data_IF_687799622068
#
_entry.id   IF_687799622068
#
_cell.length_a   1.000
_cell.length_b   1.000
_cell.length_c   1.000
_cell.angle_alpha   90.00
_cell.angle_beta   90.00
_cell.angle_gamma   90.00
#
_symmetry.space_group_name_H-M   'P 1'
#
loop_
_entity.id
_entity.type
_entity.pdbx_description
1 polymer ?
#
# COMPACT_ATOMS: atom_id res chain seq x y z
N UNK A 1 -5.66 13.12 23.98
CA UNK A 1 -4.80 14.58 24.21
C UNK A 1 -3.97 15.07 23.25
N UNK A 2 -3.99 16.25 23.50
CA UNK A 2 -3.16 17.26 21.83
C UNK A 2 -1.90 17.03 22.31
N UNK A 3 -0.82 17.10 21.68
CA UNK A 3 0.80 17.03 22.00
C UNK A 3 1.08 18.87 21.18
N UNK A 4 1.67 19.57 22.00
CA UNK A 4 1.95 20.21 21.22
C UNK A 4 3.25 20.63 20.19
N UNK A 5 4.13 19.82 20.47
CA UNK A 5 5.49 19.82 20.35
C UNK A 5 5.92 18.47 19.73
N UNK A 6 6.45 18.38 19.52
CA UNK A 6 7.53 17.03 19.00
C UNK A 6 8.38 16.55 20.59
N UNK A 7 8.73 17.67 21.00
CA UNK A 7 9.75 17.37 22.08
C UNK A 7 8.74 16.56 23.33
N UNK A 8 7.30 17.26 23.14
CA UNK A 8 6.99 16.59 24.25
C UNK A 8 6.76 14.90 24.20
N UNK A 9 6.55 14.35 22.68
CA UNK A 9 6.24 13.29 22.82
C UNK A 9 6.15 12.23 23.84
N UNK A 10 7.71 11.91 23.75
CA UNK A 10 8.32 10.51 24.56
C UNK A 10 7.96 11.14 26.46
N UNK A 11 7.36 12.28 26.57
CA UNK A 11 7.38 12.29 28.11
C UNK A 11 5.58 12.67 27.86
N UNK A 12 4.25 12.62 27.22
CA UNK A 12 3.31 12.56 27.22
C UNK A 12 2.82 10.61 26.85
N UNK A 13 3.67 10.03 26.04
CA UNK A 13 3.73 8.69 26.42
C UNK A 13 4.20 7.84 27.14
N UNK A 14 5.27 8.29 27.86
CA UNK A 14 5.40 8.08 29.31
C UNK A 14 4.43 7.65 29.92
N UNK A 15 3.10 9.34 30.36
CA UNK A 15 2.60 8.98 31.47
C UNK A 15 1.14 8.58 31.19
N UNK A 16 1.17 8.30 29.45
CA UNK A 16 -0.62 7.95 29.29
C UNK A 16 -0.44 6.28 28.47
N UNK A 17 -1.56 5.96 28.24
CA UNK A 17 -1.63 4.44 27.41
C UNK A 17 -2.17 5.65 26.19
N UNK A 18 -1.73 5.03 25.36
CA UNK A 18 -2.23 5.19 24.08
C UNK A 18 -1.88 4.62 23.14
N UNK A 19 -3.57 4.18 22.02
CA UNK A 19 -3.62 3.42 21.29
C UNK A 19 -3.49 3.91 19.91
N UNK A 20 -3.62 4.91 19.26
CA UNK A 20 -3.42 5.55 18.61
C UNK A 20 -2.74 7.03 18.41
N UNK A 21 -2.12 7.04 17.27
CA UNK A 21 -1.30 8.75 17.31
C UNK A 21 -2.10 9.15 15.47
N UNK A 22 -2.76 10.29 16.17
CA UNK A 22 -3.33 11.18 14.66
C UNK A 22 -1.79 12.40 14.71
N UNK A 23 -1.12 12.06 13.36
CA UNK A 23 -0.08 12.79 13.07
C UNK A 23 -0.27 13.62 12.06
N UNK A 24 -0.32 15.24 11.87
CA UNK A 24 0.17 15.96 10.79
C UNK A 24 1.23 15.72 10.27
N UNK A 25 1.85 15.21 9.06
CA UNK A 25 2.79 15.03 8.54
C UNK A 25 3.63 16.45 8.54
N UNK A 26 3.08 17.82 8.32
CA UNK A 26 3.12 19.08 8.06
C UNK A 26 3.45 19.46 9.27
N UNK A 27 3.99 19.38 10.33
CA UNK A 27 3.84 19.89 11.38
C UNK A 27 4.64 21.99 11.49
N UNK A 28 4.63 22.37 11.90
CA UNK A 28 5.01 23.46 12.51
C UNK A 28 6.82 23.53 12.88
N UNK A 29 7.70 24.10 12.05
CA UNK A 29 9.09 23.73 12.54
C UNK A 29 9.84 22.88 11.85
N UNK A 30 10.86 22.53 12.00
CA UNK A 30 12.05 21.74 11.39
C UNK A 30 11.79 20.03 11.63
N UNK A 31 10.69 19.83 12.54
CA UNK A 31 10.49 18.07 12.77
C UNK A 31 9.41 17.79 11.63
N UNK A 32 9.43 17.01 11.32
CA UNK A 32 8.54 16.37 10.04
C UNK A 32 7.73 15.04 11.55
N UNK A 33 5.99 15.23 10.78
CA UNK A 33 5.35 14.40 11.85
C UNK A 33 5.98 12.70 11.33
N UNK A 34 6.51 12.71 10.34
CA UNK A 34 7.31 11.64 9.41
C UNK A 34 8.17 11.02 10.76
N UNK A 35 9.09 11.71 11.15
CA UNK A 35 10.44 11.56 11.94
C UNK A 35 9.52 11.18 13.55
N UNK A 36 8.10 11.88 14.04
CA UNK A 36 7.70 11.46 15.32
C UNK A 36 7.58 9.97 14.95
N UNK A 37 6.30 9.81 13.91
CA UNK A 37 6.09 8.67 13.38
C UNK A 37 6.92 6.99 13.94
N UNK A 38 8.06 7.28 12.87
CA UNK A 38 9.45 6.41 13.50
C UNK A 38 9.85 6.37 14.63
N UNK A 39 9.85 6.92 15.58
CA UNK A 39 10.76 6.93 16.86
C UNK A 39 9.36 6.29 17.67
N UNK A 40 7.93 6.91 17.17
CA UNK A 40 6.80 6.03 18.29
C UNK A 40 6.29 4.59 17.57
N UNK A 41 6.34 4.40 16.26
CA UNK A 41 6.74 2.78 15.72
C UNK A 41 8.55 2.05 16.42
N UNK A 42 8.84 2.76 16.34
CA UNK A 42 10.41 2.27 17.23
C UNK A 42 10.37 1.43 18.73
N UNK A 43 9.63 2.90 19.40
CA UNK A 43 9.09 2.62 21.14
C UNK A 43 8.30 2.01 21.32
N UNK A 44 7.12 2.14 20.58
CA UNK A 44 5.37 1.41 20.87
C UNK A 44 5.33 0.64 19.27
N UNK A 45 5.21 -0.23 19.42
CA UNK A 45 5.46 -1.21 17.77
C UNK A 45 3.63 -1.49 18.26
N UNK A 46 2.78 -1.43 19.28
CA UNK A 46 1.45 -1.89 19.61
C UNK A 46 1.07 -0.72 18.88
N UNK A 47 1.20 0.58 18.93
CA UNK A 47 -0.12 1.43 18.99
C UNK A 47 -0.36 2.31 17.25
N UNK A 48 -1.21 2.37 17.16
CA UNK A 48 -1.68 2.95 15.47
C UNK A 48 -1.31 3.95 15.46
N UNK A 49 -0.51 4.19 14.05
CA UNK A 49 -0.30 5.40 13.61
C UNK A 49 -1.39 5.85 12.12
N UNK A 50 -1.74 7.05 12.84
CA UNK A 50 -2.78 7.81 11.66
C UNK A 50 -2.29 8.74 10.52
N UNK A 51 -1.66 8.99 9.89
CA UNK A 51 -1.43 10.08 9.06
C UNK A 51 -2.68 11.06 9.02
N UNK A 52 -2.63 12.39 9.07
CA UNK A 52 -3.26 13.39 8.29
C UNK A 52 -2.31 14.30 7.59
N UNK A 53 -3.13 14.80 6.32
CA UNK A 53 -2.23 16.03 5.60
C UNK A 53 -2.49 16.74 4.40
N UNK A 54 -2.12 17.63 4.43
CA UNK A 54 -3.18 18.49 2.94
C UNK A 54 -2.21 18.19 1.55
N UNK A 55 -1.19 18.02 1.75
CA UNK A 55 -0.30 17.53 0.72
C UNK A 55 -0.37 16.23 -0.14
N UNK A 56 -1.64 16.86 -0.96
CA UNK A 56 -1.53 15.50 -2.45
C UNK A 56 -0.57 15.42 -3.44
N UNK A 57 -0.02 14.11 -3.28
CA UNK A 57 1.01 13.87 -4.40
C UNK A 57 2.43 12.87 -3.78
N UNK A 58 2.74 12.16 -4.93
CA UNK A 58 3.59 11.16 -4.94
C UNK A 58 5.08 11.36 -4.31
N UNK A 59 5.63 12.55 -3.89
CA UNK A 59 6.62 12.92 -2.72
C UNK A 59 6.31 12.76 -1.81
N UNK A 60 5.25 12.86 -1.21
CA UNK A 60 4.56 12.71 0.44
C UNK A 60 4.53 11.10 0.77
N UNK A 61 4.08 10.53 -0.44
CA UNK A 61 3.61 8.67 -0.17
C UNK A 61 5.02 8.24 -0.18
N UNK A 62 5.90 8.68 -1.23
CA UNK A 62 7.21 7.95 -1.23
C UNK A 62 7.68 8.51 -0.02
N UNK A 63 7.42 9.29 0.83
CA UNK A 63 8.18 10.03 2.22
C UNK A 63 7.87 9.02 3.28
N UNK A 64 6.55 8.71 3.33
CA UNK A 64 5.54 8.01 4.51
C UNK A 64 6.08 6.40 3.80
N UNK A 65 6.25 6.44 2.80
CA UNK A 65 6.24 4.56 2.56
C UNK A 65 7.41 3.86 3.43
N UNK A 66 8.27 4.71 3.78
CA UNK A 66 9.44 4.01 4.84
C UNK A 66 9.14 4.24 6.06
N UNK A 67 8.28 4.47 6.52
CA UNK A 67 7.63 4.48 7.74
C UNK A 67 6.55 3.58 8.09
N UNK A 68 6.60 2.67 9.09
CA UNK A 68 5.33 1.87 9.00
C UNK A 68 4.37 2.69 9.92
N UNK A 69 2.82 3.13 9.23
CA UNK A 69 1.67 3.50 9.53
C UNK A 69 0.29 2.77 8.97
N UNK A 70 -0.70 2.88 9.56
CA UNK A 70 -2.01 2.30 9.77
C UNK A 70 -2.88 2.96 9.25
N UNK A 71 -3.23 4.16 8.95
CA UNK A 71 -3.89 5.02 8.16
C UNK A 71 -3.35 6.10 8.09
N UNK A 72 -4.18 6.37 6.76
CA UNK A 72 -3.53 8.19 6.22
C UNK A 72 -5.53 8.63 5.92
N UNK A 73 -4.95 10.18 6.30
CA UNK A 73 -6.45 10.81 5.32
C UNK A 73 -5.82 12.07 5.05
N UNK A 74 -6.26 12.40 4.04
CA UNK A 74 -6.09 13.59 2.87
C UNK A 74 -7.00 14.57 3.60
N UNK A 75 -6.43 15.67 4.14
CA UNK A 75 -7.75 17.24 4.04
C UNK A 75 -7.66 17.52 3.00
N UNK A 76 -8.96 18.25 2.71
CA UNK A 76 -9.86 18.52 3.98
C UNK A 76 -10.85 16.57 4.29
N UNK A 77 -11.43 16.04 5.08
CA UNK A 77 -11.75 14.64 5.61
C UNK A 77 -13.07 14.67 6.10
N UNK A 78 -14.07 14.35 5.96
CA UNK A 78 -15.41 14.24 6.66
C UNK A 78 -15.06 13.20 7.94
N UNK A 79 -15.91 13.40 8.99
CA UNK A 79 -15.94 12.83 9.63
C UNK A 79 -16.41 11.53 9.64
N UNK A 80 -17.23 10.96 8.30
CA UNK A 80 -17.24 9.46 8.09
C UNK A 80 -16.14 8.78 7.74
N UNK A 81 -15.41 9.73 6.83
CA UNK A 81 -13.92 8.70 6.49
C UNK A 81 -12.72 8.81 7.27
N UNK A 82 -13.03 9.92 8.56
CA UNK A 82 -12.28 9.59 9.94
C UNK A 82 -12.85 8.29 10.32
N UNK A 83 -14.24 7.97 10.97
CA UNK A 83 -14.52 6.87 11.67
C UNK A 83 -14.39 5.48 10.78
N UNK A 84 -14.12 5.87 9.38
CA UNK A 84 -14.30 4.61 8.82
C UNK A 84 -12.90 3.86 8.79
N UNK A 85 -12.00 4.97 8.77
CA UNK A 85 -10.24 4.84 9.30
C UNK A 85 -10.12 4.49 10.42
N UNK A 86 -10.38 4.88 11.06
CA UNK A 86 -10.33 4.34 12.95
C UNK A 86 -10.59 3.07 13.31
N UNK A 87 -12.60 2.47 12.86
CA UNK A 87 -12.94 1.29 12.93
C UNK A 87 -11.90 0.18 12.09
N UNK A 88 -11.32 1.24 11.07
CA UNK A 88 -10.11 -0.40 10.02
C UNK A 88 -9.00 -0.25 11.22
N UNK A 89 -8.08 0.55 11.76
CA UNK A 89 -7.26 0.73 12.60
C UNK A 89 -7.27 -0.24 13.67
N UNK A 90 -8.46 -0.12 14.31
CA UNK A 90 -9.18 -0.90 16.19
C UNK A 90 -9.20 -2.30 15.35
N UNK A 91 -9.58 -2.64 14.16
CA UNK A 91 -10.13 -4.10 14.00
C UNK A 91 -8.15 -4.39 13.61
N UNK A 92 -7.53 -4.31 13.49
CA UNK A 92 -6.20 -4.47 12.80
C UNK A 92 -5.61 -4.38 14.09
N UNK A 93 -5.34 -3.22 15.19
CA UNK A 93 -4.84 -3.71 16.48
C UNK A 93 -5.67 -4.62 17.66
N UNK A 94 -6.97 -5.31 17.49
CA UNK A 94 -7.62 -5.98 18.07
C UNK A 94 -6.97 -7.25 17.43
N UNK A 95 -6.91 -7.56 16.39
CA UNK A 95 -6.20 -8.76 15.80
C UNK A 95 -4.91 -9.04 15.27
N UNK A 96 -3.78 -8.88 16.36
CA UNK A 96 -2.46 -8.89 15.94
C UNK A 96 -2.08 -10.11 15.41
N UNK A 97 -2.66 -11.45 15.62
CA UNK A 97 -1.96 -12.72 15.29
C UNK A 97 -2.76 -13.33 14.38
N UNK A 98 -3.33 -12.69 13.35
CA UNK A 98 -3.22 -13.69 11.90
C UNK A 98 -2.92 -12.44 10.86
N UNK A 99 -2.29 -11.52 10.84
CA UNK A 99 -1.60 -10.78 10.43
C UNK A 99 -0.11 -10.89 10.41
N UNK A 100 0.55 -11.21 11.68
CA UNK A 100 1.50 -10.86 12.28
C UNK A 100 2.90 -11.97 12.06
N UNK A 101 2.95 -12.34 10.67
CA UNK A 101 4.32 -12.83 10.29
C UNK A 101 4.45 -12.75 8.78
N UNK A 102 4.93 -11.44 8.76
CA UNK A 102 5.53 -10.84 7.59
C UNK A 102 5.81 -9.53 7.90
N UNK A 103 6.93 -9.00 8.46
CA UNK A 103 7.04 -7.28 8.56
C UNK A 103 6.96 -6.87 6.94
N UNK A 104 6.33 -7.20 6.21
CA UNK A 104 5.63 -6.75 4.88
C UNK A 104 5.09 -5.19 5.17
N UNK A 105 6.42 -4.55 4.68
CA UNK A 105 6.01 -3.14 4.26
C UNK A 105 4.71 -3.05 3.45
N UNK A 106 3.65 -2.39 3.70
CA UNK A 106 2.36 -2.27 2.70
C UNK A 106 2.65 -0.96 1.74
N UNK A 107 3.19 -1.78 0.45
CA UNK A 107 3.31 -0.79 -0.48
C UNK A 107 1.67 -0.21 -0.92
N UNK A 108 1.33 0.87 -0.37
CA UNK A 108 -0.14 1.73 -0.69
C UNK A 108 -0.16 2.41 -2.10
N UNK A 109 -0.54 2.27 -3.02
CA UNK A 109 -0.97 3.23 -4.25
C UNK A 109 -2.01 3.92 -4.26
N UNK A 110 -1.54 5.22 -4.17
CA UNK A 110 -2.61 6.33 -4.57
C UNK A 110 -3.03 5.83 -6.36
N UNK A 111 -4.38 5.47 -6.07
CA UNK A 111 -4.83 5.41 -7.76
C UNK A 111 -5.86 6.11 -7.60
N UNK A 112 -6.21 7.09 -8.91
CA UNK A 112 -7.40 7.94 -9.13
C UNK A 112 -8.58 6.76 -9.47
N UNK A 113 -9.92 6.87 -8.87
CA UNK A 113 -11.03 6.04 -9.57
C UNK A 113 -12.34 7.32 -9.11
N UNK A 114 -13.24 7.19 -10.39
CA UNK A 114 -14.11 7.82 -10.38
C UNK A 114 -13.84 9.10 -9.81
N UNK A 115 -13.00 9.74 -9.90
CA UNK A 115 -12.85 11.41 -9.01
C UNK A 115 -12.34 11.66 -7.47
N UNK A 116 -12.04 10.50 -6.92
CA UNK A 116 -11.30 9.81 -5.96
C UNK A 116 -10.14 9.20 -5.80
N UNK A 117 -9.58 9.76 -4.62
CA UNK A 117 -8.17 8.59 -4.70
C UNK A 117 -8.38 8.06 -3.89
N UNK A 118 -7.91 6.53 -4.09
CA UNK A 118 -8.00 5.37 -2.96
C UNK A 118 -6.84 4.86 -2.85
N UNK A 119 -6.34 4.66 -1.79
CA UNK A 119 -5.06 4.20 -1.58
C UNK A 119 -4.86 2.47 -1.49
N UNK A 120 -4.77 2.06 -2.39
CA UNK A 120 -4.83 0.36 -2.98
C UNK A 120 -3.50 -0.25 -2.46
N UNK A 121 -3.90 -1.54 -1.29
CA UNK A 121 -2.40 -1.84 -0.94
C UNK A 121 -2.23 -2.37 -2.41
N UNK A 122 -0.99 -3.09 -2.50
CA UNK A 122 -0.42 -3.47 -3.67
C UNK A 122 -0.94 -5.53 -3.55
N UNK A 123 -0.53 -5.61 -1.73
CA UNK A 123 -1.21 -7.35 -1.99
C UNK A 123 -2.31 -7.52 -2.46
N UNK A 124 -2.97 -6.32 -2.36
CA UNK A 124 -4.45 -6.99 -3.10
C UNK A 124 -4.86 -6.85 -4.34
N UNK A 125 -3.19 -6.45 -5.09
CA UNK A 125 -3.84 -7.06 -6.92
C UNK A 125 -3.36 -8.15 -7.32
N UNK A 126 -4.47 -8.67 -8.01
CA UNK A 126 -4.19 -10.09 -8.71
C UNK A 126 -2.93 -9.52 -10.10
N UNK A 127 -3.48 -8.80 -11.01
CA UNK A 127 -3.12 -8.50 -11.96
C UNK A 127 -3.87 -6.88 -12.59
N UNK A 128 -2.73 -6.20 -13.31
CA UNK A 128 -3.57 -5.10 -13.75
C UNK A 128 -3.52 -5.65 -15.60
N UNK A 129 -4.63 -5.28 -16.37
CA UNK A 129 -4.89 -5.17 -17.97
C UNK A 129 -4.56 -3.77 -18.11
N UNK A 130 -3.68 -3.36 -19.28
CA UNK A 130 -4.06 -2.06 -20.12
C UNK A 130 -4.89 -2.63 -21.02
N UNK A 131 -5.46 -1.53 -20.94
CA UNK A 131 -6.79 -1.23 -22.27
C UNK A 131 -6.64 0.17 -22.92
N UNK A 132 -5.94 0.29 -24.31
CA UNK A 132 -5.83 1.66 -24.56
C UNK A 132 -5.26 2.90 -23.23
N UNK A 133 -5.72 3.62 -23.20
CA UNK A 133 -5.17 4.73 -22.31
C UNK A 133 -6.00 4.71 -20.79
N UNK A 134 -6.59 3.16 -20.42
CA UNK A 134 -6.91 3.06 -19.36
C UNK A 134 -6.21 1.56 -18.61
N UNK A 135 -6.15 1.63 -17.43
CA UNK A 135 -5.62 0.13 -16.93
C UNK A 135 -6.97 -0.52 -15.88
N UNK A 136 -7.14 -1.81 -16.10
CA UNK A 136 -8.26 -2.33 -15.06
C UNK A 136 -7.24 -2.79 -14.26
N UNK A 137 -7.40 -2.22 -12.45
CA UNK A 137 -6.83 -3.35 -11.69
C UNK A 137 -7.54 -4.24 -11.33
N UNK A 138 -7.31 -5.42 -11.28
CA UNK A 138 -8.09 -6.20 -10.44
C UNK A 138 -7.27 -7.14 -9.15
N UNK A 139 -8.07 -6.94 -8.13
CA UNK A 139 -7.89 -7.29 -6.75
C UNK A 139 -9.34 -8.54 -6.26
N UNK A 140 -8.73 -8.37 -5.31
CA UNK A 140 -9.57 -9.86 -4.45
C UNK A 140 -11.51 -9.08 -4.11
N UNK A 141 -11.41 -7.48 -4.28
CA UNK A 141 -12.34 -7.61 -3.73
C UNK A 141 -13.31 -6.66 -4.86
N UNK A 142 -12.29 -6.28 -5.93
CA UNK A 142 -13.00 -5.58 -7.11
C UNK A 142 -12.11 -5.04 -8.06
N UNK A 143 -12.74 -4.86 -8.97
CA UNK A 143 -11.67 -4.10 -10.20
C UNK A 143 -12.08 -2.23 -9.93
N UNK A 144 -10.81 -1.81 -10.68
CA UNK A 144 -10.92 -0.19 -10.26
C UNK A 144 -10.30 0.03 -11.79
N UNK A 145 -11.21 0.82 -12.44
CA UNK A 145 -10.47 1.51 -13.69
C UNK A 145 -9.84 3.09 -13.86
N UNK A 146 -8.57 3.20 -13.98
CA UNK A 146 -7.98 4.16 -14.24
C UNK A 146 -7.69 4.65 -15.41
N UNK A 147 -7.33 5.73 -15.28
CA UNK A 147 -7.25 6.62 -16.46
C UNK A 147 -5.16 6.78 -16.44
N UNK A 148 -5.00 5.90 -16.64
CA UNK A 148 -2.83 5.84 -16.52
C UNK A 148 -2.26 4.54 -17.76
N UNK A 149 -1.07 4.91 -18.31
CA UNK A 149 -0.61 3.79 -19.40
C UNK A 149 0.16 2.88 -18.47
N UNK A 150 0.49 1.67 -18.64
CA UNK A 150 0.80 0.95 -17.79
C UNK A 150 2.33 0.86 -17.97
N UNK A 151 2.74 2.15 -18.79
CA UNK A 151 4.64 2.07 -18.68
C UNK A 151 4.53 3.52 -17.43
N UNK A 152 3.55 3.73 -17.10
CA UNK A 152 3.99 4.88 -16.04
C UNK A 152 3.44 4.00 -14.63
N UNK A 153 2.61 2.92 -14.09
CA UNK A 153 2.20 2.48 -13.39
C UNK A 153 3.01 1.52 -12.99
N UNK A 154 3.67 0.63 -14.28
CA UNK A 154 4.37 -0.13 -13.45
C UNK A 154 5.95 -0.41 -12.59
N UNK A 155 6.42 0.82 -12.44
CA UNK A 155 7.37 1.64 -11.74
C UNK A 155 7.12 2.00 -10.61
N UNK A 156 5.68 2.45 -10.39
CA UNK A 156 4.84 2.35 -8.71
C UNK A 156 4.83 0.83 -8.48
N UNK A 157 4.88 -0.20 -8.86
CA UNK A 157 4.62 -1.87 -8.13
C UNK A 157 6.19 -2.15 -7.80
N UNK A 158 6.27 -2.83 -6.67
CA UNK A 158 7.06 -3.51 -6.36
C UNK A 158 7.59 -4.54 -7.75
N UNK A 159 9.04 -4.53 -7.90
CA UNK A 159 9.32 -5.45 -9.18
C UNK A 159 9.46 -6.70 -8.50
N UNK A 160 9.76 -6.94 -7.30
CA UNK A 160 9.68 -8.81 -6.90
C UNK A 160 8.44 -9.24 -7.07
N UNK A 161 7.29 -8.42 -6.68
CA UNK A 161 6.23 -9.04 -6.76
C UNK A 161 5.48 -9.15 -8.11
N UNK A 162 5.52 -8.13 -8.80
CA UNK A 162 5.24 -7.85 -9.90
C UNK A 162 5.68 -8.38 -11.38
N UNK A 163 5.00 -8.74 -12.24
CA UNK A 163 5.95 -8.74 -13.35
C UNK A 163 5.53 -8.71 -14.96
N UNK A 164 5.43 -8.15 -16.11
CA UNK A 164 5.15 -7.79 -17.15
C UNK A 164 5.33 -9.08 -17.82
N UNK A 165 4.29 -9.46 -18.03
CA UNK A 165 4.49 -11.11 -18.76
C UNK A 165 3.76 -10.68 -20.41
N UNK A 166 3.16 -9.81 -20.28
CA UNK A 166 2.46 -9.80 -21.99
C UNK A 166 2.52 -7.84 -22.42
N UNK A 167 2.50 -7.45 -23.43
CA UNK A 167 1.93 -6.04 -24.02
C UNK A 167 1.04 -5.23 -22.78
N UNK A 168 0.26 -5.83 -22.39
CA UNK A 168 -0.95 -5.44 -21.88
C UNK A 168 -1.21 -6.16 -20.14
N UNK A 169 -0.29 -6.82 -19.93
CA UNK A 169 -0.47 -7.61 -18.73
C UNK A 169 0.26 -7.51 -17.97
N UNK A 170 0.30 -6.98 -16.58
CA UNK A 170 1.58 -7.41 -15.14
C UNK A 170 0.72 -8.46 -14.37
N UNK A 171 1.36 -9.39 -13.45
CA UNK A 171 1.09 -10.56 -12.68
C UNK A 171 1.51 -10.11 -11.23
N UNK A 172 0.78 -10.67 -10.89
CA UNK A 172 1.30 -10.57 -8.97
C UNK A 172 1.84 -11.84 -9.26
N UNK A 173 2.92 -12.13 -8.89
CA UNK A 173 4.06 -13.45 -8.75
C UNK A 173 3.67 -14.63 -7.83
N UNK A 174 3.12 -13.77 -6.73
CA UNK A 174 2.06 -14.70 -5.96
C UNK A 174 1.11 -15.38 -6.13
N UNK A 175 0.06 -14.40 -6.76
CA UNK A 175 -1.34 -15.39 -7.84
C UNK A 175 -0.71 -16.45 -8.21
N UNK A 176 0.20 -16.91 -9.21
CA UNK A 176 0.33 -17.62 -10.17
C UNK A 176 0.03 -18.84 -9.99
N UNK A 177 -1.31 -19.68 -9.88
CA UNK A 177 -1.52 -20.97 -9.46
C UNK A 177 -0.74 -22.02 -10.35
N UNK A 178 -0.75 -21.73 -12.31
CA UNK A 178 0.43 -22.52 -12.67
C UNK A 178 0.20 -21.73 -14.25
N UNK A 179 1.29 -22.23 -15.10
CA UNK A 179 1.43 -21.57 -16.07
C UNK A 179 1.80 -22.72 -17.44
N UNK A 180 1.97 -22.26 -18.43
CA UNK A 180 2.06 -23.05 -19.76
C UNK A 180 3.01 -22.31 -20.80
N UNK A 181 3.47 -22.76 -21.99
CA UNK A 181 3.97 -21.84 -22.84
C UNK A 181 3.42 -20.29 -23.94
N UNK A 182 2.12 -20.31 -23.21
CA UNK A 182 1.38 -19.88 -24.08
C UNK A 182 0.54 -18.62 -23.08
N UNK A 183 0.25 -19.32 -22.11
CA UNK A 183 -0.52 -18.73 -20.67
C UNK A 183 -0.20 -18.96 -19.65
N UNK A 184 -0.83 -18.25 -18.50
CA UNK A 184 -0.75 -18.47 -16.85
C UNK A 184 -2.63 -17.99 -16.61
N UNK A 185 -2.01 -18.92 -15.47
CA UNK A 185 -3.54 -19.06 -14.56
C UNK A 185 -3.36 -17.77 -13.18
N UNK A 186 -3.69 -17.06 -13.09
CA UNK A 186 -3.58 -15.90 -11.92
C UNK A 186 -5.08 -16.06 -11.14
N UNK A 187 -5.32 -16.46 -9.81
CA UNK A 187 -6.46 -16.11 -9.26
C UNK A 187 -7.26 -16.56 -10.41
N UNK A 188 -7.89 -17.68 -11.01
CA UNK A 188 -8.70 -18.38 -11.74
C UNK A 188 -8.91 -17.50 -12.96
N UNK A 189 -8.07 -16.77 -13.35
CA UNK A 189 -8.16 -15.86 -14.70
C UNK A 189 -6.70 -16.93 -15.50
N UNK A 190 -7.68 -16.79 -16.65
CA UNK A 190 -6.56 -16.96 -18.18
C UNK A 190 -5.83 -16.25 -18.53
N UNK A 191 -4.37 -15.60 -18.29
CA UNK A 191 -3.48 -14.37 -18.70
C UNK A 191 -2.70 -15.00 -19.99
N UNK A 192 -2.76 -14.59 -21.29
CA UNK A 192 -1.43 -14.47 -22.17
C UNK A 192 -0.26 -14.16 -21.73
N UNK A 193 0.90 -15.50 -21.66
CA UNK A 193 2.48 -14.76 -21.99
C UNK A 193 3.00 -14.12 -23.74
N UNK A 194 3.82 -13.55 -23.58
CA UNK A 194 4.32 -13.48 -25.00
C UNK A 194 5.29 -14.10 -25.21
N UNK A 195 5.28 -14.24 -26.21
CA UNK A 195 6.09 -15.36 -27.39
C UNK A 195 7.55 -15.22 -26.78
N UNK A 196 7.96 -16.25 -26.45
CA UNK A 196 9.34 -16.69 -26.08
C UNK A 196 9.81 -16.37 -24.58
N UNK A 197 9.07 -15.87 -24.04
CA UNK A 197 8.97 -15.45 -22.58
C UNK A 197 8.95 -16.59 -21.38
N UNK A 198 8.40 -17.43 -21.45
CA UNK A 198 8.21 -18.89 -20.94
C UNK A 198 8.99 -19.13 -19.94
N UNK A 199 10.08 -19.65 -20.38
CA UNK A 199 11.70 -19.96 -19.94
C UNK A 199 12.05 -18.77 -19.18
N UNK A 200 12.28 -17.87 -19.07
CA UNK A 200 12.53 -16.85 -18.31
C UNK A 200 11.46 -16.57 -17.07
N UNK A 201 9.90 -16.73 -17.50
CA UNK A 201 9.08 -16.76 -16.53
C UNK A 201 9.33 -17.73 -15.41
N UNK A 202 9.37 -18.52 -15.60
CA UNK A 202 9.61 -20.01 -14.51
C UNK A 202 10.68 -19.84 -14.18
N UNK A 203 11.99 -19.45 -14.63
CA UNK A 203 13.43 -19.37 -14.03
C UNK A 203 12.84 -18.27 -12.34
N UNK A 204 12.16 -16.67 -13.16
CA UNK A 204 11.45 -16.13 -11.74
C UNK A 204 11.37 -16.81 -10.88
N UNK A 205 9.95 -17.65 -11.29
CA UNK A 205 9.28 -17.89 -10.38
C UNK A 205 9.73 -19.15 -9.01
N UNK A 206 10.97 -20.06 -9.92
CA UNK A 206 11.26 -20.72 -9.14
C UNK A 206 12.92 -20.18 -8.23
N UNK A 207 13.17 -19.20 -8.97
CA UNK A 207 14.11 -18.35 -7.71
C UNK A 207 13.12 -18.08 -6.30
N UNK A 208 11.80 -17.54 -6.55
CA UNK A 208 11.07 -16.95 -5.42
C UNK A 208 10.71 -17.88 -4.57
N UNK A 209 11.07 -19.54 -4.89
CA UNK A 209 10.39 -20.23 -3.74
C UNK A 209 11.12 -20.84 -2.81
N UNK A 210 12.54 -20.15 -2.91
CA UNK A 210 13.60 -20.29 -2.27
C UNK A 210 13.82 -19.73 -0.98
#
# INVERSE_FOLDING_TARGET
GIIPTAEDVPDFIAKNDIDLFLIDIMLKGNVKGIDIATVIREKFPKCGILFTTALSGKSVLDKISDTLYDGYLLKPFSLKSLESTLYLISKKLEKPDEAGQTGQKRNLLPIRDKGKIILLDENDIQYVKAEGLYLRIFTDNKVFLIRELLKTFLPKLNPEKFLRIHKSYVVNLSRVKDLNSKECNVSNQIIPIRRGFYKDFLTILQNKKQ
#
